data_IF_134274952595
#
_entry.id   IF_134274952595
#
_cell.length_a   1.000
_cell.length_b   1.000
_cell.length_c   1.000
_cell.angle_alpha   90.00
_cell.angle_beta   90.00
_cell.angle_gamma   90.00
#
_symmetry.space_group_name_H-M   'P 1'
#
loop_
_entity.id
_entity.type
_entity.pdbx_description
1 polymer ?
#
# COMPACT_ATOMS: atom_id res chain seq x y z
N UNK A 1 -24.89 20.09 -0.37
CA UNK A 1 -24.81 19.73 -1.13
C UNK A 1 -25.37 19.59 -2.71
N UNK A 2 -24.34 19.70 -3.31
CA UNK A 2 -25.65 20.30 -4.96
C UNK A 2 -25.98 19.33 -5.67
N UNK A 3 -27.45 19.54 -5.58
CA UNK A 3 -28.30 18.70 -7.04
C UNK A 3 -27.54 18.19 -8.13
N UNK A 4 -26.68 18.98 -8.51
CA UNK A 4 -25.70 19.09 -9.64
C UNK A 4 -24.81 17.64 -9.30
N UNK A 5 -24.51 16.82 -8.20
CA UNK A 5 -24.23 15.88 -8.25
C UNK A 5 -24.33 14.32 -8.28
N UNK A 6 -25.29 14.92 -7.63
CA UNK A 6 -26.29 13.52 -7.55
C UNK A 6 -26.68 13.06 -8.95
N UNK A 7 -27.46 14.66 -9.92
CA UNK A 7 -27.75 14.30 -11.31
C UNK A 7 -26.65 13.80 -12.15
N UNK A 8 -25.39 13.92 -11.86
CA UNK A 8 -24.14 13.71 -12.59
C UNK A 8 -23.89 12.05 -12.09
N UNK A 9 -24.15 11.91 -11.20
CA UNK A 9 -24.14 9.74 -10.48
C UNK A 9 -25.39 9.36 -11.17
N UNK A 10 -26.62 9.67 -11.47
CA UNK A 10 -26.87 9.08 -12.12
C UNK A 10 -27.08 8.40 -13.37
N UNK A 11 -27.13 9.86 -14.10
CA UNK A 11 -26.76 9.91 -15.65
C UNK A 11 -25.49 9.03 -15.89
N UNK A 12 -24.15 8.65 -15.09
CA UNK A 12 -23.28 8.31 -14.69
C UNK A 12 -23.79 6.13 -14.49
N UNK A 13 -24.42 6.04 -13.56
CA UNK A 13 -24.86 4.95 -13.63
C UNK A 13 -26.23 4.36 -14.84
N UNK A 14 -26.86 5.24 -14.79
CA UNK A 14 -27.61 5.07 -16.31
C UNK A 14 -26.48 4.66 -17.64
N UNK A 15 -25.96 5.41 -17.65
CA UNK A 15 -24.93 5.10 -18.60
C UNK A 15 -23.69 3.75 -18.75
N UNK A 16 -23.92 3.26 -17.32
CA UNK A 16 -23.11 1.86 -17.29
C UNK A 16 -24.00 0.99 -17.53
N UNK A 17 -25.37 1.09 -16.75
CA UNK A 17 -26.43 0.11 -17.09
C UNK A 17 -26.87 -0.01 -18.82
N UNK A 18 -26.62 0.69 -19.50
CA UNK A 18 -26.50 0.91 -21.08
C UNK A 18 -25.61 -0.53 -21.41
N UNK A 19 -24.64 -0.43 -20.91
CA UNK A 19 -23.42 -1.49 -21.51
C UNK A 19 -24.02 -2.72 -20.50
N UNK A 20 -24.83 -3.40 -20.12
CA UNK A 20 -25.45 -4.80 -19.78
C UNK A 20 -26.50 -5.04 -20.73
N UNK A 21 -26.06 -6.39 -21.19
CA UNK A 21 -27.56 -6.88 -22.11
C UNK A 21 -28.75 -7.23 -21.35
N UNK A 22 -29.82 -8.04 -21.82
CA UNK A 22 -31.20 -8.22 -20.87
C UNK A 22 -30.65 -9.54 -20.15
N UNK A 23 -29.51 -9.73 -20.16
CA UNK A 23 -29.55 -10.93 -19.41
C UNK A 23 -28.55 -10.48 -17.98
N UNK A 24 -28.12 -9.51 -17.57
CA UNK A 24 -27.46 -8.89 -16.91
C UNK A 24 -25.84 -9.01 -17.16
N UNK A 25 -25.42 -9.59 -18.49
CA UNK A 25 -24.04 -9.78 -18.73
C UNK A 25 -23.58 -8.39 -19.46
N UNK A 26 -22.77 -7.86 -19.42
CA UNK A 26 -21.61 -6.86 -20.10
C UNK A 26 -21.68 -7.29 -21.62
N UNK A 27 -22.36 -6.22 -22.32
CA UNK A 27 -22.34 -6.37 -24.00
C UNK A 27 -20.67 -6.16 -24.29
N UNK A 28 -19.87 -4.88 -23.62
CA UNK A 28 -18.65 -5.50 -24.23
C UNK A 28 -17.35 -5.05 -22.70
N UNK A 29 -16.98 -5.91 -22.36
CA UNK A 29 -16.18 -6.15 -21.74
C UNK A 29 -14.79 -5.26 -21.27
N UNK A 30 -14.57 -5.17 -22.26
CA UNK A 30 -13.11 -4.19 -22.41
C UNK A 30 -12.70 -2.51 -23.85
N UNK A 31 -14.46 -2.03 -23.31
CA UNK A 31 -14.47 -0.53 -23.59
C UNK A 31 -13.60 0.42 -22.49
N UNK A 32 -12.54 1.02 -22.98
CA UNK A 32 -11.65 2.14 -22.15
C UNK A 32 -12.75 2.95 -21.57
N UNK A 33 -14.08 3.39 -22.25
CA UNK A 33 -14.82 3.88 -21.70
C UNK A 33 -15.87 3.16 -20.41
N UNK A 34 -16.02 2.16 -20.46
CA UNK A 34 -16.54 1.77 -19.75
C UNK A 34 -15.86 1.69 -18.04
N UNK A 35 -14.38 0.96 -18.11
CA UNK A 35 -13.49 1.40 -17.22
C UNK A 35 -13.43 2.45 -16.27
N UNK A 36 -13.17 3.93 -17.51
CA UNK A 36 -13.40 5.05 -16.71
C UNK A 36 -14.56 5.56 -15.73
N UNK A 37 -15.83 5.45 -16.71
CA UNK A 37 -17.45 5.49 -16.36
C UNK A 37 -17.06 4.34 -14.87
N UNK A 38 -16.47 3.64 -14.55
CA UNK A 38 -16.54 2.64 -13.23
C UNK A 38 -15.90 3.13 -12.31
N UNK A 39 -14.91 3.91 -12.67
CA UNK A 39 -13.54 4.61 -11.68
C UNK A 39 -14.53 5.73 -10.79
N UNK A 40 -15.43 6.65 -12.02
CA UNK A 40 -15.76 7.84 -11.54
C UNK A 40 -16.88 7.09 -10.57
N UNK A 41 -17.60 6.92 -10.69
CA UNK A 41 -18.95 6.33 -10.21
C UNK A 41 -18.10 5.46 -8.61
N UNK A 42 -17.10 4.76 -8.99
CA UNK A 42 -16.49 4.05 -7.84
C UNK A 42 -15.92 5.39 -6.76
N UNK A 43 -15.35 5.96 -7.28
CA UNK A 43 -14.84 7.42 -6.48
C UNK A 43 -16.05 8.53 -5.96
N UNK A 44 -16.86 8.51 -6.65
CA UNK A 44 -18.02 8.98 -5.96
C UNK A 44 -18.97 8.63 -5.11
N UNK A 45 -19.20 7.27 -5.10
CA UNK A 45 -19.62 6.46 -4.23
C UNK A 45 -18.87 6.30 -2.42
N UNK A 46 -17.58 6.37 -2.69
CA UNK A 46 -16.50 6.03 -1.98
C UNK A 46 -16.57 7.61 -0.93
N UNK A 47 -16.99 8.31 -1.55
CA UNK A 47 -17.37 9.62 -0.70
C UNK A 47 -18.35 9.96 0.74
N UNK A 48 -18.16 9.89 1.66
CA UNK A 48 -19.18 10.22 3.04
C UNK A 48 -20.44 10.51 3.10
N UNK A 49 -20.36 11.47 2.12
CA UNK A 49 -21.29 12.65 1.94
C UNK A 49 -21.98 12.17 1.20
N UNK A 50 -22.03 10.65 -0.04
CA UNK A 50 -22.87 10.26 -0.61
C UNK A 50 -23.13 8.74 -0.44
N UNK A 51 -21.85 7.96 -0.15
CA UNK A 51 -23.24 6.78 0.18
C UNK A 51 -22.02 6.29 1.40
N UNK A 52 -20.65 6.48 0.93
CA UNK A 52 -19.64 5.95 2.25
C UNK A 52 -19.33 4.44 1.25
N UNK A 53 -19.30 4.37 0.65
CA UNK A 53 -18.76 3.06 0.33
C UNK A 53 -17.67 2.58 1.17
N UNK A 54 -16.04 3.04 0.58
CA UNK A 54 -15.09 2.79 1.22
C UNK A 54 -14.96 2.51 2.67
N UNK A 55 -15.97 2.41 3.92
CA UNK A 55 -16.02 2.67 5.49
C UNK A 55 -17.14 2.03 5.76
N UNK A 56 -18.16 1.80 4.54
CA UNK A 56 -18.60 0.53 4.91
C UNK A 56 -18.50 -0.82 4.82
N UNK A 57 -17.47 -0.98 3.49
CA UNK A 57 -16.29 -2.13 3.39
C UNK A 57 -15.70 -2.46 4.32
N UNK A 58 -15.33 -1.48 4.49
CA UNK A 58 -14.03 -1.13 5.44
C UNK A 58 -14.28 -1.88 7.37
N UNK A 59 -15.68 -1.77 7.65
CA UNK A 59 -16.18 -1.77 8.56
C UNK A 59 -16.75 -3.50 8.67
N UNK A 60 -17.00 -4.22 7.23
CA UNK A 60 -17.40 -5.33 6.81
C UNK A 60 -16.18 -6.50 6.49
N UNK A 61 -14.81 -5.48 7.10
CA UNK A 61 -13.61 -6.27 6.47
C UNK A 61 -13.75 -7.02 5.45
N UNK A 62 -13.81 -6.58 4.42
CA UNK A 62 -14.34 -6.82 2.91
C UNK A 62 -13.11 -5.85 2.21
N UNK A 63 -12.91 -7.06 1.15
CA UNK A 63 -12.18 -5.94 -0.62
C UNK A 63 -12.65 -7.19 -1.42
N UNK A 64 -14.05 -6.98 -1.98
CA UNK A 64 -13.92 -7.44 -2.99
C UNK A 64 -13.23 -7.20 -4.33
N UNK A 65 -12.80 -8.48 -4.95
CA UNK A 65 -11.95 -8.75 -6.28
C UNK A 65 -11.68 -8.01 -7.15
N UNK A 66 -10.66 -6.88 -7.37
CA UNK A 66 -10.37 -5.49 -7.24
C UNK A 66 -11.11 -4.98 -8.85
N UNK A 67 -12.83 -5.72 -9.54
CA UNK A 67 -12.47 -5.17 -10.75
C UNK A 67 -14.41 -5.33 -10.37
N UNK A 68 -14.97 -4.36 -10.55
CA UNK A 68 -16.39 -4.35 -10.39
C UNK A 68 -17.51 -5.34 -11.13
N UNK A 69 -16.41 -5.59 -12.31
CA UNK A 69 -17.09 -7.30 -12.79
C UNK A 69 -16.83 -8.49 -12.15
N UNK A 70 -16.06 -8.69 -10.90
CA UNK A 70 -16.52 -9.87 -9.85
C UNK A 70 -16.57 -9.37 -9.28
N UNK A 71 -17.03 -8.24 -8.92
CA UNK A 71 -17.23 -7.94 -7.22
C UNK A 71 -18.88 -7.44 -7.14
N UNK A 72 -19.20 -6.59 -6.21
CA UNK A 72 -20.33 -5.77 -6.07
C UNK A 72 -21.20 -4.93 -7.18
N UNK A 73 -20.04 -4.50 -8.03
CA UNK A 73 -20.69 -3.99 -9.75
C UNK A 73 -21.84 -4.67 -10.47
N UNK A 74 -20.95 -6.10 -10.63
CA UNK A 74 -21.46 -7.37 -11.59
C UNK A 74 -22.96 -7.43 -10.72
N UNK A 75 -23.03 -7.40 -9.33
CA UNK A 75 -24.31 -7.81 -9.00
C UNK A 75 -25.26 -7.17 -8.78
N UNK A 76 -25.14 -5.98 -8.40
CA UNK A 76 -25.97 -4.48 -8.16
C UNK A 76 -26.31 -4.47 -9.61
N UNK A 77 -25.69 -4.27 -10.28
CA UNK A 77 -26.32 -3.95 -12.25
C UNK A 77 -27.01 -4.84 -12.71
N UNK A 78 -26.67 -6.13 -12.39
CA UNK A 78 -27.37 -7.19 -12.53
C UNK A 78 -28.90 -7.21 -12.34
N UNK A 79 -29.27 -7.06 -10.65
CA UNK A 79 -29.86 -7.31 -10.22
C UNK A 79 -30.74 -5.44 -10.54
N UNK A 80 -30.67 -4.87 -10.70
CA UNK A 80 -30.95 -3.39 -11.86
C UNK A 80 -31.76 -3.98 -13.08
N UNK A 81 -31.02 -4.80 -13.50
CA UNK A 81 -31.55 -5.13 -14.94
C UNK A 81 -33.03 -5.69 -14.83
N UNK A 82 -32.57 -7.19 -13.34
CA UNK A 82 -33.78 -8.21 -13.49
C UNK A 82 -35.33 -7.13 -13.04
N UNK A 83 -35.03 -5.97 -12.18
CA UNK A 83 -35.88 -5.01 -11.68
C UNK A 83 -36.75 -4.10 -12.33
N UNK A 84 -35.53 -3.61 -12.81
CA UNK A 84 -35.93 -1.75 -13.43
C UNK A 84 -35.55 -1.84 -15.38
N UNK A 85 -36.17 -0.85 -15.57
CA UNK A 85 -36.12 -0.25 -17.11
C UNK A 85 -35.27 0.62 -16.70
N UNK A 86 -34.56 0.98 -17.61
CA UNK A 86 -33.62 2.10 -17.36
C UNK A 86 -34.03 3.67 -17.20
N UNK A 87 -35.22 4.31 -17.90
CA UNK A 87 -35.76 5.14 -17.11
C UNK A 87 -36.25 5.12 -15.88
N UNK A 88 -36.65 3.92 -15.18
CA UNK A 88 -36.78 4.15 -13.95
C UNK A 88 -35.72 4.05 -12.80
N UNK A 89 -34.28 4.18 -13.38
CA UNK A 89 -33.77 3.84 -12.46
C UNK A 89 -33.00 4.83 -11.62
N UNK A 90 -33.41 5.20 -10.46
CA UNK A 90 -33.27 6.69 -9.98
C UNK A 90 -31.81 6.27 -8.91
N UNK A 91 -31.06 7.14 -8.02
CA UNK A 91 -30.17 6.90 -6.66
C UNK A 91 -30.88 5.94 -5.53
N UNK A 92 -32.13 5.97 -5.46
CA UNK A 92 -32.61 5.21 -4.87
C UNK A 92 -32.64 3.71 -4.81
N UNK A 93 -33.31 3.63 -6.26
CA UNK A 93 -33.04 2.38 -6.50
C UNK A 93 -31.91 1.28 -6.55
N UNK A 94 -31.07 2.40 -6.78
CA UNK A 94 -29.35 2.14 -6.86
C UNK A 94 -29.04 1.90 -5.39
N UNK A 95 -28.90 2.67 -4.50
CA UNK A 95 -28.47 2.27 -3.76
C UNK A 95 -29.35 1.52 -2.67
N UNK A 96 -30.52 1.04 -2.53
CA UNK A 96 -31.32 -0.47 -2.19
C UNK A 96 -30.31 -1.47 -2.75
N UNK A 97 -30.14 -2.01 -3.96
CA UNK A 97 -29.35 -2.78 -4.74
C UNK A 97 -27.86 -3.05 -3.87
N UNK A 98 -27.26 -1.82 -4.20
CA UNK A 98 -25.71 -1.75 -3.85
C UNK A 98 -26.46 -2.14 -1.74
N UNK A 99 -27.08 -1.68 -0.73
CA UNK A 99 -27.40 -2.20 0.50
C UNK A 99 -27.64 -3.76 0.38
N UNK A 100 -28.68 -3.88 -0.14
CA UNK A 100 -29.08 -5.41 -0.31
C UNK A 100 -27.30 -5.97 -0.60
N UNK A 101 -26.39 -6.11 -1.18
CA UNK A 101 -25.12 -6.79 -1.89
C UNK A 101 -24.76 -6.70 -0.42
N UNK A 102 -24.20 -5.20 0.29
CA UNK A 102 -23.78 -5.08 1.28
C UNK A 102 -24.16 -6.15 2.82
N UNK A 103 -25.35 -5.59 2.82
CA UNK A 103 -25.77 -6.93 3.53
C UNK A 103 -25.62 -8.93 3.65
N UNK A 104 -25.63 -8.99 2.26
CA UNK A 104 -24.90 -10.14 1.99
C UNK A 104 -23.73 -10.46 2.20
N UNK A 105 -22.84 -9.42 2.65
CA UNK A 105 -21.31 -9.35 2.62
C UNK A 105 -21.66 -9.70 4.44
N UNK A 106 -22.09 -9.07 5.32
CA UNK A 106 -22.59 -9.31 6.69
C UNK A 106 -22.86 -10.45 6.70
N UNK A 107 -23.34 -10.99 6.48
CA UNK A 107 -24.19 -12.42 7.28
C UNK A 107 -22.83 -13.26 6.57
N UNK A 108 -21.49 -13.33 5.70
CA UNK A 108 -20.85 -13.79 5.84
C UNK A 108 -20.24 -14.09 7.33
N UNK A 109 -19.32 -14.87 7.57
CA UNK A 109 -18.60 -15.64 8.54
C UNK A 109 -17.38 -15.01 8.96
N UNK A 110 -17.26 -13.77 9.60
CA UNK A 110 -15.48 -13.43 9.78
C UNK A 110 -14.66 -14.71 10.75
N UNK A 111 -13.83 -14.65 9.78
CA UNK A 111 -12.77 -15.77 9.93
C UNK A 111 -11.44 -15.60 9.98
N UNK A 112 -11.03 -16.19 10.90
CA UNK A 112 -9.58 -15.58 12.08
C UNK A 112 -8.11 -15.96 10.64
N UNK A 113 -7.74 -15.62 10.40
CA UNK A 113 -6.23 -15.85 9.80
C UNK A 113 -4.74 -15.32 10.34
N UNK A 114 -4.20 -16.13 10.45
CA UNK A 114 -2.77 -15.95 10.72
C UNK A 114 -2.32 -15.97 9.38
N UNK A 115 -1.08 -14.64 9.09
CA UNK A 115 -0.56 -14.19 7.49
C UNK A 115 0.84 -14.16 8.54
N UNK A 116 1.51 -14.90 7.52
CA UNK A 116 3.49 -15.10 7.34
C UNK A 116 4.29 -14.22 6.68
N UNK A 117 4.42 -13.63 6.72
CA UNK A 117 5.76 -12.99 5.81
C UNK A 117 7.07 -13.11 6.07
N UNK A 118 7.91 -13.92 5.12
CA UNK A 118 9.53 -13.44 5.49
C UNK A 118 9.70 -12.73 5.04
N UNK A 119 11.00 -12.33 5.57
CA UNK A 119 11.32 -11.16 5.49
C UNK A 119 13.04 -11.20 5.58
N UNK A 120 13.76 -10.47 4.72
CA UNK A 120 15.17 -10.79 4.84
C UNK A 120 16.25 -10.04 5.84
N UNK A 121 15.43 -9.84 7.08
CA UNK A 121 16.19 -9.12 8.33
C UNK A 121 16.29 -10.07 9.21
N UNK A 122 17.86 -9.40 9.75
CA UNK A 122 18.26 -10.30 10.49
C UNK A 122 18.70 -9.68 12.37
N UNK A 123 17.68 -9.94 12.72
CA UNK A 123 17.32 -9.15 14.42
C UNK A 123 18.59 -10.04 15.50
N UNK A 124 19.71 -10.69 15.09
CA UNK A 124 20.23 -11.72 15.61
C UNK A 124 19.27 -12.01 16.52
N UNK A 125 19.27 -11.89 18.27
CA UNK A 125 18.81 -12.70 19.23
C UNK A 125 17.44 -11.75 19.69
N UNK A 126 18.19 -10.20 19.06
CA UNK A 126 16.62 -9.59 19.53
C UNK A 126 16.06 -8.97 18.83
N UNK A 127 14.74 -9.55 18.82
CA UNK A 127 13.80 -9.27 18.03
C UNK A 127 12.84 -8.20 18.33
N UNK A 128 12.41 -6.75 17.97
CA UNK A 128 11.43 -6.17 18.56
C UNK A 128 10.36 -6.94 19.43
N UNK A 129 9.93 -7.01 20.43
CA UNK A 129 8.68 -7.09 20.83
C UNK A 129 7.55 -6.06 20.81
N UNK A 130 7.43 -5.26 20.31
CA UNK A 130 6.53 -3.99 19.61
C UNK A 130 6.90 -3.85 17.76
N UNK A 131 6.12 -3.92 17.42
CA UNK A 131 5.85 -3.57 15.96
C UNK A 131 4.51 -2.36 15.88
N UNK A 132 4.87 -1.86 14.79
CA UNK A 132 3.59 -0.42 14.76
C UNK A 132 2.40 -1.41 13.76
N UNK A 133 1.56 -0.58 15.04
CA UNK A 133 0.18 -1.52 14.10
C UNK A 133 -1.48 -0.02 13.93
N UNK A 134 -1.57 0.22 13.02
CA UNK A 134 -2.55 0.74 12.78
C UNK A 134 -3.58 0.42 12.98
N UNK A 135 -4.36 -0.54 12.95
CA UNK A 135 -5.55 -1.19 13.72
C UNK A 135 -5.46 -1.62 14.66
N UNK A 136 -6.33 -1.58 15.86
CA UNK A 136 -6.46 -1.51 17.10
C UNK A 136 -7.09 -3.35 17.23
N UNK A 137 -7.49 -3.90 15.97
CA UNK A 137 -7.84 -5.61 15.87
C UNK A 137 -7.01 -6.15 14.72
N UNK A 138 -5.90 -5.86 14.82
CA UNK A 138 -4.92 -6.99 14.41
C UNK A 138 -3.99 -7.30 15.70
N UNK A 139 -3.23 -8.19 15.55
CA UNK A 139 -1.88 -8.57 16.08
C UNK A 139 -0.84 -8.69 15.41
N UNK A 140 0.36 -8.04 15.45
CA UNK A 140 1.12 -8.11 14.80
C UNK A 140 2.74 -8.68 15.81
N UNK A 141 3.51 -9.97 15.44
CA UNK A 141 4.35 -10.29 16.07
C UNK A 141 6.23 -10.50 14.82
N UNK A 142 6.65 -10.54 15.86
CA UNK A 142 8.13 -10.72 14.64
C UNK A 142 8.59 -12.16 15.47
N UNK A 143 9.04 -13.34 14.16
CA UNK A 143 9.35 -14.58 15.09
C UNK A 143 10.90 -14.75 14.10
N UNK A 144 11.54 -15.72 14.60
CA UNK A 144 12.97 -16.20 14.24
C UNK A 144 12.91 -16.82 13.26
N UNK A 145 13.99 -17.01 12.34
CA UNK A 145 13.91 -18.40 11.57
C UNK A 145 13.61 -19.85 11.99
N UNK A 146 13.36 -20.21 13.01
CA UNK A 146 12.95 -21.50 13.53
C UNK A 146 11.57 -21.13 13.57
N UNK A 147 11.24 -20.41 13.23
CA UNK A 147 9.30 -20.10 13.70
C UNK A 147 8.64 -21.36 12.02
N UNK A 148 9.83 -20.63 10.99
CA UNK A 148 9.14 -21.51 9.42
C UNK A 148 9.18 -22.97 10.27
N UNK A 149 10.13 -23.48 9.96
CA UNK A 149 10.79 -25.10 9.98
C UNK A 149 9.42 -26.02 11.24
N UNK A 150 9.37 -25.06 12.12
CA UNK A 150 8.49 -25.50 13.34
C UNK A 150 6.97 -25.52 13.27
N UNK A 151 6.52 -24.20 12.47
CA UNK A 151 5.14 -24.46 12.55
C UNK A 151 4.83 -24.40 10.94
N UNK A 152 5.40 -24.30 10.06
CA UNK A 152 5.16 -24.15 8.32
C UNK A 152 4.73 -25.26 7.42
N UNK A 153 6.66 -25.77 7.83
CA UNK A 153 7.20 -26.12 6.75
C UNK A 153 6.20 -27.43 5.84
N UNK A 154 5.75 -28.39 6.72
CA UNK A 154 4.97 -29.26 6.94
C UNK A 154 3.43 -28.74 6.01
N UNK A 155 2.62 -27.58 6.66
CA UNK A 155 1.93 -27.52 5.93
C UNK A 155 2.33 -27.11 4.26
N UNK A 156 3.21 -26.26 4.43
CA UNK A 156 3.28 -25.38 3.19
C UNK A 156 3.87 -26.46 1.88
N UNK A 157 4.79 -27.45 2.10
CA UNK A 157 4.59 -28.02 1.58
C UNK A 157 3.62 -29.21 0.67
N UNK A 158 2.72 -29.66 1.95
CA UNK A 158 1.66 -30.09 1.38
C UNK A 158 0.33 -29.60 0.76
N UNK A 159 0.66 -28.06 0.98
CA UNK A 159 -0.26 -27.29 0.01
C UNK A 159 0.24 -26.87 -1.01
N UNK A 160 1.80 -26.81 -1.80
CA UNK A 160 2.21 -26.76 -2.70
C UNK A 160 2.25 -27.98 -3.15
N UNK A 161 2.63 -29.32 -3.26
CA UNK A 161 2.58 -30.55 -4.00
C UNK A 161 0.81 -30.41 -4.19
N UNK A 162 -0.48 -30.06 -3.43
CA UNK A 162 -1.78 -30.47 -3.73
C UNK A 162 -1.87 -29.52 -4.60
N UNK A 163 -1.47 -28.45 -4.94
CA UNK A 163 -1.85 -27.00 -5.76
C UNK A 163 -1.54 -27.02 -7.15
N UNK A 164 0.06 -27.61 -7.11
CA UNK A 164 1.15 -27.75 -8.20
C UNK A 164 1.64 -29.06 -8.94
N UNK A 165 1.36 -30.05 -8.67
CA UNK A 165 1.59 -30.64 -9.16
C UNK A 165 2.50 -31.08 -9.91
N UNK A 166 3.69 -31.72 -9.90
CA UNK A 166 5.05 -31.81 -9.81
C UNK A 166 5.54 -30.55 -10.76
N UNK A 167 5.05 -29.86 -11.17
CA UNK A 167 5.41 -28.85 -11.79
C UNK A 167 5.50 -27.55 -11.10
N UNK A 168 6.04 -27.27 -9.79
CA UNK A 168 6.57 -26.02 -9.48
C UNK A 168 7.45 -25.63 -10.22
N UNK A 169 7.64 -23.94 -10.50
CA UNK A 169 8.58 -23.21 -10.98
C UNK A 169 9.53 -23.24 -10.44
N UNK A 170 10.89 -23.19 -10.75
CA UNK A 170 12.48 -23.41 -10.33
C UNK A 170 12.92 -22.27 -9.51
N UNK A 171 11.78 -21.11 -10.40
CA UNK A 171 11.84 -19.67 -9.09
C UNK A 171 11.28 -19.54 -8.06
N UNK A 172 9.72 -20.26 -7.61
CA UNK A 172 9.70 -20.99 -6.68
C UNK A 172 10.26 -21.91 -5.73
N UNK A 173 10.49 -22.58 -6.44
CA UNK A 173 11.71 -23.95 -5.41
C UNK A 173 12.79 -23.01 -4.50
N UNK A 174 13.59 -22.36 -5.49
CA UNK A 174 14.41 -21.63 -5.28
C UNK A 174 14.21 -20.78 -3.82
N UNK A 175 13.18 -20.66 -4.21
CA UNK A 175 12.68 -19.07 -2.91
C UNK A 175 11.99 -19.90 -1.92
N UNK A 176 11.85 -20.97 -1.80
CA UNK A 176 11.56 -21.69 -0.98
C UNK A 176 12.39 -22.44 -0.38
N UNK A 177 13.82 -22.66 -0.65
CA UNK A 177 15.05 -23.07 -0.37
C UNK A 177 15.44 -22.03 0.48
N UNK A 178 15.31 -20.66 -0.04
CA UNK A 178 16.15 -19.80 0.55
C UNK A 178 15.12 -19.35 1.48
N UNK A 179 13.73 -19.22 2.24
CA UNK A 179 12.95 -19.07 3.01
C UNK A 179 13.22 -20.18 4.27
N UNK A 180 12.84 -21.61 3.88
CA UNK A 180 13.28 -22.55 4.89
C UNK A 180 15.17 -22.27 5.53
N UNK A 181 16.12 -22.54 4.86
CA UNK A 181 17.61 -22.91 5.03
C UNK A 181 17.98 -21.35 5.51
N UNK A 182 17.74 -20.34 5.24
CA UNK A 182 17.98 -18.96 5.49
C UNK A 182 17.81 -18.56 6.83
N UNK A 183 18.56 -17.47 7.58
CA UNK A 183 18.17 -16.93 9.18
C UNK A 183 16.97 -15.96 8.15
N UNK A 184 15.80 -16.21 7.70
CA UNK A 184 14.62 -14.86 7.48
C UNK A 184 14.01 -14.58 9.17
N UNK A 185 13.50 -13.21 9.24
CA UNK A 185 12.35 -13.68 10.59
C UNK A 185 11.29 -13.19 9.55
N UNK A 186 10.17 -13.74 10.05
CA UNK A 186 8.79 -13.59 9.92
C UNK A 186 8.28 -12.70 10.67
N UNK A 187 7.57 -11.60 9.96
CA UNK A 187 6.88 -10.85 10.67
C UNK A 187 5.02 -11.51 10.58
N UNK A 188 4.55 -11.94 11.55
CA UNK A 188 3.51 -12.91 12.03
C UNK A 188 2.26 -11.73 12.28
N UNK A 189 0.76 -11.88 11.29
CA UNK A 189 -0.44 -10.92 11.69
C UNK A 189 -1.37 -11.63 11.57
N UNK A 190 -2.09 -12.19 13.07
CA UNK A 190 -3.41 -12.75 13.30
C UNK A 190 -4.45 -11.22 13.27
N UNK A 191 -5.23 -11.41 12.23
CA UNK A 191 -6.29 -10.63 11.71
C UNK A 191 -8.03 -11.40 11.67
N UNK A 192 -9.01 -11.23 11.52
CA UNK A 192 -9.89 -11.42 11.34
C UNK A 192 -10.52 -10.65 10.24
N UNK A 193 -11.63 -11.55 8.75
CA UNK A 193 -11.58 -11.34 7.83
C UNK A 193 -12.68 -11.78 7.08
N UNK A 194 -13.59 -11.25 5.93
CA UNK A 194 -14.63 -12.00 5.48
C UNK A 194 -13.99 -12.12 4.18
N UNK A 195 -12.88 -11.58 3.44
CA UNK A 195 -12.22 -12.20 2.36
C UNK A 195 -11.02 -12.47 2.42
N UNK A 196 -10.33 -12.81 1.60
CA UNK A 196 -8.57 -13.05 1.71
C UNK A 196 -8.24 -11.52 0.97
N UNK A 197 -8.71 -11.04 0.33
CA UNK A 197 -8.57 -9.69 -0.34
C UNK A 197 -8.37 -8.47 0.57
N UNK A 198 -9.16 -8.86 1.36
CA UNK A 198 -9.08 -7.68 2.74
C UNK A 198 -7.87 -7.77 3.53
N UNK A 199 -8.07 -9.52 3.99
CA UNK A 199 -6.34 -9.79 4.71
C UNK A 199 -5.58 -9.04 3.98
N UNK A 200 -5.10 -10.08 2.98
CA UNK A 200 -3.80 -9.69 2.24
C UNK A 200 -3.52 -7.88 1.88
N UNK A 201 -4.76 -7.22 2.15
CA UNK A 201 -4.24 -5.69 1.88
C UNK A 201 -4.19 -5.17 3.21
N UNK A 202 -4.59 -5.38 4.22
CA UNK A 202 -4.45 -4.71 5.67
C UNK A 202 -3.18 -5.47 5.80
N UNK A 203 -2.79 -6.45 5.80
CA UNK A 203 -1.50 -7.48 6.07
C UNK A 203 -0.14 -6.83 5.39
N UNK A 204 -0.40 -6.70 4.13
CA UNK A 204 0.51 -5.95 3.07
C UNK A 204 0.86 -4.45 3.29
N UNK A 205 -0.32 -3.36 3.88
CA UNK A 205 -0.11 -2.40 4.23
C UNK A 205 0.73 -2.40 5.76
N UNK A 206 -0.05 -2.90 6.89
CA UNK A 206 1.09 -2.68 7.85
C UNK A 206 2.31 -3.16 7.59
N UNK A 207 2.75 -4.18 7.35
CA UNK A 207 4.16 -4.85 6.63
C UNK A 207 5.02 -4.18 6.41
N UNK A 208 4.15 -3.09 5.28
CA UNK A 208 5.02 -2.02 4.30
C UNK A 208 5.64 -1.05 5.10
N UNK A 209 4.34 -0.76 6.34
CA UNK A 209 4.57 0.33 7.41
C UNK A 209 5.96 0.11 8.03
N UNK A 210 5.60 -1.30 8.82
CA UNK A 210 7.06 -1.44 9.38
C UNK A 210 8.66 -1.51 8.70
N UNK A 211 8.43 -2.22 7.86
CA UNK A 211 9.88 -2.63 6.74
C UNK A 211 10.21 -0.83 6.46
N UNK A 212 9.09 0.10 5.96
CA UNK A 212 9.50 1.43 5.81
C UNK A 212 10.22 2.28 7.10
N UNK A 213 9.71 1.87 8.37
CA UNK A 213 10.67 2.57 9.39
C UNK A 213 12.13 1.29 9.63
N UNK A 214 12.23 -0.02 9.65
CA UNK A 214 13.40 -0.46 9.47
C UNK A 214 14.49 -0.10 8.20
N UNK A 215 13.65 0.49 7.39
CA UNK A 215 14.63 0.97 5.67
C UNK A 215 14.77 2.31 6.13
N UNK A 216 13.99 3.08 7.21
CA UNK A 216 14.19 4.77 7.43
C UNK A 216 15.54 4.28 8.06
N UNK A 217 15.65 3.89 9.51
CA UNK A 217 16.85 3.92 10.79
C UNK A 217 17.83 3.23 9.77
N UNK A 218 17.32 2.27 8.90
CA UNK A 218 19.22 1.20 8.15
C UNK A 218 19.85 2.48 6.90
N UNK A 219 18.65 3.33 6.63
CA UNK A 219 18.86 3.79 5.03
C UNK A 219 18.99 5.22 5.19
N UNK A 220 18.78 5.89 6.07
CA UNK A 220 18.33 7.35 6.18
C UNK A 220 19.87 7.86 6.50
N UNK A 221 19.92 8.88 5.46
CA UNK A 221 21.36 9.35 5.48
C UNK A 221 22.57 8.36 4.60
N UNK A 222 22.35 7.56 4.20
CA UNK A 222 22.65 6.52 3.21
C UNK A 222 22.50 6.80 1.89
N UNK A 223 23.39 6.49 1.15
CA UNK A 223 22.83 7.79 -0.38
C UNK A 223 23.25 8.73 -0.20
N UNK A 224 23.37 9.99 0.34
CA UNK A 224 23.37 10.91 0.06
C UNK A 224 24.41 11.16 -1.22
N UNK A 225 24.43 12.50 -2.03
CA UNK A 225 25.17 12.79 -3.04
C UNK A 225 26.49 12.98 -2.22
N UNK A 226 27.18 11.89 -2.56
CA UNK A 226 28.70 11.98 -3.07
C UNK A 226 28.86 12.41 -4.28
N UNK A 227 29.46 13.73 -4.26
CA UNK A 227 30.03 14.36 -5.95
C UNK A 227 30.71 12.87 -6.51
N UNK A 228 30.99 12.01 -6.31
CA UNK A 228 31.95 10.69 -6.69
C UNK A 228 31.25 10.13 -8.14
N UNK A 229 31.82 10.39 -8.69
CA UNK A 229 31.96 9.68 -10.01
C UNK A 229 31.88 8.21 -10.34
N UNK A 230 31.27 7.41 -9.28
CA UNK A 230 30.70 6.25 -9.83
C UNK A 230 29.47 5.81 -9.79
N UNK A 231 29.03 5.89 -10.92
CA UNK A 231 27.89 5.15 -11.33
C UNK A 231 27.43 3.95 -10.80
N UNK A 232 26.01 4.55 -10.00
CA UNK A 232 25.33 3.86 -8.85
C UNK A 232 24.75 2.61 -9.94
N UNK A 233 25.17 1.27 -10.05
CA UNK A 233 24.62 0.46 -10.79
C UNK A 233 23.35 -0.08 -10.62
N UNK A 234 22.87 0.37 -8.94
CA UNK A 234 21.29 -0.66 -8.31
C UNK A 234 20.15 0.33 -8.88
N UNK A 235 19.45 -0.65 -9.61
CA UNK A 235 17.63 -0.01 -9.43
C UNK A 235 16.97 -0.13 -8.61
N UNK A 236 17.66 -0.55 -7.60
CA UNK A 236 16.67 -0.51 -6.43
C UNK A 236 17.93 0.14 -5.20
N UNK A 237 17.35 1.12 -4.59
CA UNK A 237 18.36 1.62 -3.22
C UNK A 237 18.19 0.51 -2.24
N UNK A 238 17.27 -0.35 -1.38
CA UNK A 238 17.29 -1.23 -0.64
C UNK A 238 16.55 -2.36 -1.36
N UNK A 239 17.54 -3.61 -0.99
CA UNK A 239 16.89 -4.99 -1.13
C UNK A 239 16.06 -5.81 -0.06
N UNK A 240 15.68 -5.19 0.77
CA UNK A 240 14.99 -5.56 1.91
C UNK A 240 13.26 -5.95 1.61
N UNK A 241 12.64 -6.86 1.43
CA UNK A 241 11.55 -7.25 0.82
C UNK A 241 11.00 -8.53 1.52
N UNK A 242 9.59 -8.68 1.25
CA UNK A 242 8.61 -9.45 1.49
C UNK A 242 8.08 -10.13 0.54
N UNK A 243 8.75 -11.34 0.04
CA UNK A 243 8.52 -11.96 -1.85
C UNK A 243 7.07 -12.67 -1.54
N UNK A 244 6.49 -13.50 -0.49
CA UNK A 244 5.44 -14.40 -0.46
C UNK A 244 4.56 -13.70 0.95
N UNK A 245 3.28 -13.99 0.49
CA UNK A 245 2.62 -13.87 2.10
C UNK A 245 1.89 -15.02 2.14
N UNK A 246 2.24 -16.15 3.22
CA UNK A 246 1.44 -17.13 3.65
C UNK A 246 0.45 -17.10 4.24
N UNK A 247 -0.86 -17.58 3.86
CA UNK A 247 -2.07 -17.25 4.82
C UNK A 247 -2.88 -18.44 5.13
N UNK A 248 -2.29 -18.81 6.73
CA UNK A 248 -3.14 -20.12 6.95
C UNK A 248 -4.73 -19.66 8.10
N UNK A 249 -5.28 -20.51 7.94
CA UNK A 249 -6.98 -20.74 8.69
C UNK A 249 -6.96 -22.08 8.71
N UNK A 250 -7.92 -22.66 10.64
CA UNK A 250 -8.21 -23.54 10.61
C UNK A 250 -6.90 -24.37 10.90
N UNK A 251 -5.39 -23.78 10.98
CA UNK A 251 -4.33 -24.93 10.46
C UNK A 251 -3.69 -25.44 9.60
N UNK A 252 -4.91 -24.61 8.15
CA UNK A 252 -4.23 -25.06 6.80
C UNK A 252 -4.03 -23.86 6.24
N UNK A 253 -2.81 -23.85 5.63
CA UNK A 253 -2.54 -22.86 4.46
C UNK A 253 -3.89 -23.20 3.44
N UNK A 254 -4.76 -21.42 3.28
CA UNK A 254 -5.69 -21.81 2.11
C UNK A 254 -4.84 -20.89 1.18
N UNK A 255 -4.23 -20.10 1.18
CA UNK A 255 -3.40 -19.68 -0.17
C UNK A 255 -1.90 -18.68 -0.16
N UNK A 256 -1.13 -18.54 -0.81
CA UNK A 256 -0.13 -18.03 -0.93
C UNK A 256 -0.06 -17.12 -1.56
N UNK A 257 -0.02 -15.71 -1.66
CA UNK A 257 0.55 -14.88 -2.42
C UNK A 257 1.61 -14.38 -2.24
N UNK A 258 1.82 -14.34 -3.82
CA UNK A 258 3.38 -14.20 -4.36
C UNK A 258 3.67 -12.27 -4.56
N UNK A 259 4.67 -11.87 -4.63
CA UNK A 259 4.88 -10.33 -4.60
C UNK A 259 6.16 -10.20 -5.48
N UNK A 260 6.88 -11.22 -5.65
CA UNK A 260 7.83 -11.37 -6.77
C UNK A 260 8.12 -12.75 -6.47
N UNK A 261 8.92 -13.43 -7.87
CA UNK A 261 9.68 -14.83 -7.63
C UNK A 261 11.03 -14.38 -7.33
N UNK A 262 11.61 -13.52 -7.23
CA UNK A 262 13.14 -13.04 -6.48
C UNK A 262 13.57 -13.75 -5.47
N UNK A 263 14.88 -14.01 -5.38
CA UNK A 263 15.36 -14.70 -4.13
C UNK A 263 15.52 -13.46 -3.54
N UNK A 264 16.19 -13.50 -2.09
CA UNK A 264 16.71 -12.54 -0.96
C UNK A 264 18.49 -12.47 -1.48
N UNK A 265 18.15 -11.42 -2.05
CA UNK A 265 20.19 -11.42 -2.50
C UNK A 265 20.55 -10.94 -1.25
N UNK A 266 20.43 -10.16 -0.25
CA UNK A 266 21.14 -10.09 0.72
C UNK A 266 20.39 -9.65 2.07
N UNK A 267 20.59 -9.77 2.91
CA UNK A 267 20.35 -9.96 4.13
C UNK A 267 20.59 -8.35 5.12
N UNK A 268 19.64 -8.14 5.22
CA UNK A 268 20.25 -6.82 6.59
C UNK A 268 20.10 -7.10 7.75
N UNK A 269 21.35 -6.66 8.70
CA UNK A 269 21.19 -7.07 10.27
C UNK A 269 21.02 -5.49 10.74
N UNK A 270 20.23 -6.16 11.94
CA UNK A 270 19.74 -4.90 12.75
C UNK A 270 20.37 -5.63 14.15
N UNK A 271 21.43 -3.90 14.82
CA UNK A 271 21.47 -3.93 16.13
C UNK A 271 20.99 -3.50 16.96
N UNK A 272 21.28 -3.45 18.28
CA UNK A 272 20.78 -2.87 19.45
C UNK A 272 20.54 -1.61 19.65
N UNK A 273 21.48 -0.76 18.59
CA UNK A 273 20.68 1.12 18.87
C UNK A 273 19.99 1.12 17.66
N UNK A 274 20.36 0.31 16.76
CA UNK A 274 19.18 0.47 15.43
C UNK A 274 17.61 -0.14 16.16
N UNK A 275 17.35 -1.03 16.70
CA UNK A 275 16.40 -1.57 17.56
C UNK A 275 15.50 -0.65 18.50
N UNK A 276 16.50 0.42 19.27
CA UNK A 276 16.26 1.26 20.35
C UNK A 276 15.41 2.22 19.39
N UNK A 277 16.38 2.61 18.75
CA UNK A 277 15.79 3.75 17.61
C UNK A 277 14.23 3.20 16.82
N UNK A 278 14.11 1.93 16.59
CA UNK A 278 13.07 1.75 16.08
C UNK A 278 11.57 1.80 17.20
N UNK A 279 12.29 1.13 18.06
CA UNK A 279 11.12 1.45 19.65
C UNK A 279 10.83 3.09 19.61
N UNK A 280 11.68 3.45 20.10
CA UNK A 280 11.71 5.39 19.92
C UNK A 280 10.79 5.48 18.81
N UNK A 281 11.07 5.50 17.73
CA UNK A 281 10.02 6.18 16.64
C UNK A 281 8.59 5.33 16.91
N UNK A 282 8.33 4.08 17.31
CA UNK A 282 6.81 3.34 17.48
C UNK A 282 6.13 4.54 18.16
N UNK A 283 6.57 4.66 19.24
CA UNK A 283 6.25 5.05 20.98
C UNK A 283 5.84 6.91 20.27
N UNK A 284 6.77 7.37 20.18
CA UNK A 284 6.58 8.79 19.05
C UNK A 284 5.14 8.83 18.64
N UNK A 285 5.07 7.42 17.46
CA UNK A 285 4.06 8.03 16.81
C UNK A 285 2.26 7.19 17.24
N UNK A 286 2.75 6.06 17.98
CA UNK A 286 1.61 5.71 19.29
C UNK A 286 1.24 6.89 20.32
N UNK A 287 2.14 7.95 20.46
CA UNK A 287 1.26 9.08 21.54
C UNK A 287 1.13 9.89 21.07
N UNK A 288 0.69 10.17 19.15
CA UNK A 288 -0.06 11.36 18.71
C UNK A 288 -1.79 10.65 18.81
N UNK A 289 -1.92 11.68 19.71
CA UNK A 289 -3.54 11.33 19.94
C UNK A 289 -4.51 11.96 18.26
N UNK A 290 -4.08 12.10 17.60
CA UNK A 290 -4.77 12.30 16.02
C UNK A 290 -4.24 11.00 15.32
N UNK A 291 -5.76 10.02 15.89
CA UNK A 291 -5.33 9.16 14.46
C UNK A 291 -5.55 9.72 12.97
N UNK A 292 -6.02 10.59 12.56
CA UNK A 292 -5.56 10.89 11.21
C UNK A 292 -3.94 11.94 11.24
N UNK A 293 -3.63 11.75 12.29
CA UNK A 293 -2.26 12.18 11.65
C UNK A 293 -0.84 11.04 11.88
N UNK A 294 -1.18 9.82 12.75
CA UNK A 294 -0.75 9.05 12.81
C UNK A 294 -0.98 7.81 11.84
N UNK A 295 -1.83 7.92 10.89
CA UNK A 295 -2.40 7.08 9.49
C UNK A 295 -1.42 7.98 8.67
N UNK A 296 -1.74 8.93 8.54
CA UNK A 296 -0.51 9.66 7.68
C UNK A 296 0.60 9.25 7.88
N UNK A 297 1.07 9.06 8.82
CA UNK A 297 3.17 9.20 9.15
C UNK A 297 3.15 7.41 8.67
N UNK A 298 2.00 6.60 9.01
CA UNK A 298 2.21 5.30 8.62
C UNK A 298 2.56 5.17 7.22
N UNK A 299 1.46 5.82 6.38
CA UNK A 299 1.45 6.11 4.78
C UNK A 299 2.86 6.83 4.66
N UNK A 300 3.38 7.50 4.85
CA UNK A 300 5.05 8.13 4.62
C UNK A 300 5.64 7.12 5.04
N UNK A 301 5.81 6.29 5.91
CA UNK A 301 6.90 5.18 6.01
C UNK A 301 6.41 3.92 4.89
N UNK A 302 5.18 3.88 5.02
CA UNK A 302 4.87 2.64 3.61
C UNK A 302 5.41 3.26 2.40
N UNK A 303 5.12 4.66 1.87
CA UNK A 303 5.65 5.12 0.70
C UNK A 303 7.12 4.89 0.68
N UNK A 304 7.91 5.28 1.71
CA UNK A 304 9.56 5.65 1.91
C UNK A 304 9.82 4.32 1.29
N UNK A 305 9.15 3.06 1.79
CA UNK A 305 9.85 1.92 2.09
C UNK A 305 9.51 0.98 0.28
N UNK A 306 8.11 1.61 -0.55
CA UNK A 306 8.18 1.25 -1.93
C UNK A 306 8.71 2.18 -2.61
N UNK A 307 9.07 3.86 -2.14
CA UNK A 307 10.36 4.12 -3.29
C UNK A 307 11.95 3.63 -2.98
N UNK A 308 12.29 2.97 -1.95
CA UNK A 308 13.66 2.15 -1.78
C UNK A 308 13.58 1.13 -2.49
N UNK A 309 12.37 0.28 -2.62
CA UNK A 309 12.14 -1.04 -3.19
C UNK A 309 11.93 -1.08 -4.62
N UNK A 310 11.29 0.15 -4.86
CA UNK A 310 10.93 0.37 -6.62
C UNK A 310 12.29 -0.26 -7.27
N UNK A 311 11.81 -0.81 -9.10
CA UNK A 311 12.67 -0.82 -10.20
C UNK A 311 12.60 0.30 -11.56
N UNK A 312 11.84 0.83 -10.80
CA UNK A 312 11.77 2.23 -11.59
C UNK A 312 11.93 3.36 -10.76
N UNK A 313 12.95 4.05 -11.40
CA UNK A 313 13.49 5.43 -10.84
C UNK A 313 12.54 6.61 -10.63
N UNK A 314 11.66 6.87 -11.77
CA UNK A 314 10.92 7.35 -11.53
C UNK A 314 9.52 7.18 -10.70
N UNK A 315 9.02 6.09 -10.60
CA UNK A 315 8.40 5.43 -9.67
C UNK A 315 8.88 5.86 -8.03
N UNK A 316 10.10 5.68 -8.09
CA UNK A 316 10.67 5.94 -6.62
C UNK A 316 10.68 7.66 -6.58
N UNK A 317 11.10 7.74 -7.75
CA UNK A 317 10.88 9.65 -7.45
C UNK A 317 9.64 10.48 -6.86
N UNK A 318 8.50 9.78 -7.85
CA UNK A 318 7.25 10.36 -7.24
C UNK A 318 6.97 9.77 -5.74
N UNK A 319 7.29 8.48 -5.22
CA UNK A 319 6.76 7.97 -3.98
C UNK A 319 7.23 8.84 -2.89
N UNK A 320 8.95 9.42 -3.25
CA UNK A 320 9.63 10.68 -2.48
C UNK A 320 8.84 12.05 -2.57
N UNK A 321 8.58 12.35 -3.71
CA UNK A 321 7.78 13.52 -4.04
C UNK A 321 6.49 13.20 -2.86
N UNK A 322 5.88 12.36 -2.80
CA UNK A 322 4.54 12.34 -2.22
C UNK A 322 4.52 11.70 -0.84
N UNK A 323 5.42 11.69 -0.18
CA UNK A 323 6.13 12.08 1.52
C UNK A 323 5.74 13.49 1.60
N UNK A 324 6.79 14.34 0.63
CA UNK A 324 6.66 15.71 0.67
C UNK A 324 5.60 16.44 0.71
N UNK A 325 4.71 16.32 0.11
CA UNK A 325 3.39 16.45 -0.48
C UNK A 325 2.44 15.93 1.21
N UNK A 326 2.73 14.75 1.40
CA UNK A 326 1.71 14.39 2.65
C UNK A 326 2.18 15.16 3.75
N UNK A 327 3.35 15.87 3.64
CA UNK A 327 3.62 16.41 5.06
C UNK A 327 3.99 17.98 5.17
N UNK A 328 3.63 18.36 3.43
CA UNK A 328 3.73 19.94 3.60
C UNK A 328 2.40 20.33 2.86
N UNK A 329 1.29 19.64 2.54
CA UNK A 329 0.13 20.10 2.32
C UNK A 329 -1.06 19.24 2.96
N UNK A 330 -1.41 20.61 3.90
CA UNK A 330 -2.35 20.16 5.22
C UNK A 330 -4.01 20.66 4.59
N UNK A 331 -4.30 21.12 3.73
CA UNK A 331 -5.16 22.03 3.78
C UNK A 331 -5.50 21.98 1.91
N UNK A 332 -7.26 21.88 1.75
CA UNK A 332 -7.74 22.21 0.39
C UNK A 332 -7.33 23.83 0.17
N UNK A 333 -6.70 24.35 -1.28
CA UNK A 333 -6.57 25.23 -1.84
C UNK A 333 -4.92 26.14 -0.90
N UNK A 334 -3.98 24.62 -0.79
CA UNK A 334 -2.48 25.27 -0.74
C UNK A 334 -2.04 24.92 -2.45
N UNK A 335 -1.57 26.30 -2.85
CA UNK A 335 -0.75 25.56 -4.30
C UNK A 335 0.72 24.74 -3.93
N UNK A 336 0.82 24.03 -5.06
CA UNK A 336 2.26 23.66 -5.17
C UNK A 336 3.20 24.20 -4.97
N UNK A 337 3.26 25.80 -5.19
CA UNK A 337 4.32 26.73 -4.84
C UNK A 337 4.86 26.98 -3.63
N UNK A 338 3.62 26.75 -2.73
CA UNK A 338 4.00 27.27 -1.31
C UNK A 338 4.69 25.58 -0.84
N UNK A 339 4.32 24.47 -1.07
CA UNK A 339 5.18 23.43 -0.99
C UNK A 339 6.65 23.75 -0.98
N UNK A 340 6.95 24.31 -2.54
CA UNK A 340 8.23 24.89 -2.46
C UNK A 340 9.37 25.88 -1.54
N UNK A 341 8.42 27.05 -1.43
CA UNK A 341 8.80 27.88 -0.29
C UNK A 341 8.79 27.46 1.14
N UNK A 342 7.96 26.21 2.04
CA UNK A 342 8.12 25.83 2.99
C UNK A 342 9.66 24.77 2.95
N UNK A 343 9.72 23.99 1.91
CA UNK A 343 10.79 23.12 1.89
C UNK A 343 12.07 24.26 1.47
N UNK A 344 12.28 25.30 1.16
CA UNK A 344 13.25 26.30 1.17
C UNK A 344 13.18 26.98 2.82
N UNK A 345 12.21 26.53 3.72
CA UNK A 345 12.26 26.95 4.80
C UNK A 345 13.14 26.09 5.69
N UNK A 346 13.28 24.80 5.70
CA UNK A 346 13.78 23.80 6.04
C UNK A 346 15.71 24.17 6.25
N UNK A 347 15.86 24.87 5.03
CA UNK A 347 17.81 24.67 4.98
C UNK A 347 17.99 26.22 5.48
N UNK A 348 19.28 26.00 6.31
CA UNK A 348 20.32 26.61 6.74
C UNK A 348 20.45 27.73 5.74
N UNK A 349 20.98 29.03 5.91
CA UNK A 349 21.04 30.10 4.98
C UNK A 349 22.39 30.00 4.37
N UNK A 350 22.98 28.88 4.40
CA UNK A 350 24.40 29.10 3.92
C UNK A 350 24.52 28.76 2.66
N UNK A 351 23.62 27.78 1.95
CA UNK A 351 23.70 26.99 0.77
C UNK A 351 21.70 27.43 0.03
N UNK A 352 21.58 29.03 0.07
CA UNK A 352 20.74 28.99 -0.29
C UNK A 352 20.15 28.53 -1.72
N UNK A 353 21.10 29.64 -2.49
CA UNK A 353 20.61 29.99 -3.87
C UNK A 353 20.53 28.29 -4.58
N UNK A 354 21.51 27.63 -4.52
CA UNK A 354 21.93 26.33 -5.20
C UNK A 354 21.00 24.97 -4.92
N UNK A 355 20.26 24.86 -4.15
CA UNK A 355 19.66 24.63 -3.80
C UNK A 355 17.84 24.77 -3.48
N UNK A 356 18.04 26.07 -3.78
CA UNK A 356 16.44 26.66 -3.98
C UNK A 356 16.53 26.06 -6.04
N UNK A 357 17.95 26.48 -6.41
CA UNK A 357 17.26 26.12 -7.77
C UNK A 357 17.32 24.98 -8.02
N UNK A 358 17.66 23.70 -7.39
CA UNK A 358 17.49 22.26 -7.55
C UNK A 358 16.13 21.94 -7.18
N UNK A 359 15.55 22.57 -5.86
CA UNK A 359 14.22 22.58 -6.08
C UNK A 359 13.21 22.55 -7.25
N UNK A 360 13.45 23.71 -7.90
CA UNK A 360 13.04 24.83 -8.51
C UNK A 360 13.13 23.14 -10.27
N UNK A 361 14.15 22.74 -10.15
CA UNK A 361 14.52 21.63 -10.94
C UNK A 361 13.35 20.80 -11.18
N UNK A 362 13.37 19.97 -9.78
CA UNK A 362 12.99 18.83 -9.52
C UNK A 362 11.47 18.78 -9.68
N UNK A 363 10.52 20.12 -8.89
CA UNK A 363 9.90 20.42 -9.46
C UNK A 363 8.77 20.18 -10.94
N UNK A 364 10.06 21.28 -11.76
CA UNK A 364 9.74 20.96 -12.97
C UNK A 364 9.78 19.79 -13.77
N UNK A 365 10.57 18.64 -13.36
CA UNK A 365 11.12 17.51 -13.54
C UNK A 365 9.54 16.29 -13.29
N UNK A 366 9.23 16.90 -12.08
CA UNK A 366 8.27 16.18 -11.76
C UNK A 366 6.34 16.43 -12.13
N UNK A 367 6.52 17.99 -12.77
CA UNK A 367 5.79 18.43 -13.35
C UNK A 367 5.79 17.43 -15.22
N UNK A 368 6.59 17.54 -15.80
CA UNK A 368 7.23 16.89 -17.14
C UNK A 368 6.51 15.04 -16.65
N UNK A 369 6.71 14.73 -15.62
CA UNK A 369 6.28 13.29 -15.73
C UNK A 369 4.84 13.03 -15.63
N UNK A 370 4.39 14.22 -14.46
CA UNK A 370 2.92 14.01 -14.64
C UNK A 370 2.04 14.74 -16.07
N UNK A 371 2.09 15.70 -16.16
CA UNK A 371 1.83 16.18 -17.15
C UNK A 371 1.72 16.47 -18.71
N UNK A 372 3.52 16.31 -19.39
CA UNK A 372 3.50 15.59 -20.50
C UNK A 372 4.53 13.90 -20.62
N UNK A 373 4.15 13.44 -19.93
CA UNK A 373 4.58 12.19 -19.88
C UNK A 373 5.51 11.48 -20.15
N UNK A 374 6.69 12.93 -19.53
CA UNK A 374 7.90 12.94 -20.72
C UNK A 374 8.75 12.25 -19.03
N UNK A 375 9.93 11.48 -19.21
CA UNK A 375 10.38 10.43 -18.31
C UNK A 375 11.99 11.22 -18.35
N UNK A 376 12.15 12.28 -17.61
CA UNK A 376 13.59 12.44 -17.56
C UNK A 376 14.11 12.89 -16.05
N UNK A 377 13.59 11.65 -15.09
CA UNK A 377 14.01 11.36 -14.30
C UNK A 377 15.26 10.94 -14.07
N UNK A 378 16.45 11.48 -13.47
CA UNK A 378 17.69 10.48 -13.42
C UNK A 378 18.07 9.80 -12.23
N UNK A 379 18.84 8.99 -11.54
CA UNK A 379 19.22 8.59 -10.13
C UNK A 379 19.54 9.95 -9.35
N UNK A 380 20.14 10.77 -10.12
CA UNK A 380 20.61 12.07 -9.23
C UNK A 380 19.17 12.91 -8.74
N UNK A 381 18.21 12.52 -9.39
CA UNK A 381 17.08 13.48 -8.87
C UNK A 381 16.38 12.36 -7.93
N UNK A 382 16.02 11.25 -8.08
CA UNK A 382 15.50 10.00 -6.83
C UNK A 382 16.31 10.65 -6.10
N UNK A 383 17.95 10.55 -5.83
CA UNK A 383 18.29 10.37 -4.30
C UNK A 383 18.15 11.77 -3.55
N UNK A 384 18.48 12.79 -4.23
CA UNK A 384 17.90 14.31 -4.01
C UNK A 384 16.90 14.40 -3.32
N UNK A 385 15.37 13.74 -4.24
CA UNK A 385 14.41 13.43 -3.47
C UNK A 385 14.30 12.97 -2.10
N UNK A 386 14.87 11.70 -2.41
CA UNK A 386 15.12 10.77 -1.06
C UNK A 386 15.68 11.84 0.06
N UNK A 387 16.77 12.56 -0.38
CA UNK A 387 17.86 13.21 0.87
C UNK A 387 16.60 14.71 1.48
N UNK A 388 15.65 15.41 0.66
CA UNK A 388 14.97 15.86 1.27
C UNK A 388 13.65 15.46 1.97
N UNK A 389 12.95 14.76 1.74
CA UNK A 389 11.93 13.28 2.01
C UNK A 389 12.57 12.99 3.64
N UNK A 390 13.68 12.82 3.89
CA UNK A 390 14.48 11.79 4.75
C UNK A 390 14.61 13.00 5.39
N UNK A 391 14.97 14.35 5.89
CA UNK A 391 15.20 15.38 5.93
C UNK A 391 13.93 15.80 6.63
N UNK A 392 12.36 15.97 5.96
CA UNK A 392 11.70 15.90 6.05
C UNK A 392 10.51 15.45 7.23
N UNK A 393 10.78 13.96 7.63
CA UNK A 393 10.45 13.32 8.03
C UNK A 393 11.00 13.03 9.38
N UNK A 394 12.52 13.36 9.81
CA UNK A 394 13.47 13.83 10.66
C UNK A 394 12.81 15.27 11.76
N UNK A 395 12.35 16.02 10.43
CA UNK A 395 12.10 17.42 11.42
C UNK A 395 10.83 17.41 11.51
N UNK A 396 9.82 16.28 11.09
CA UNK A 396 8.22 15.98 11.69
C UNK A 396 7.92 15.20 13.00
N UNK A 397 8.59 14.09 12.99
CA UNK A 397 9.20 13.50 13.97
C UNK A 397 9.78 14.27 15.35
N UNK A 398 10.67 15.36 15.42
CA UNK A 398 11.05 16.11 16.15
C UNK A 398 9.90 17.07 16.60
N UNK A 399 9.34 17.87 15.86
CA UNK A 399 7.66 18.26 16.09
C UNK A 399 6.90 17.68 16.91
N UNK A 400 7.03 16.92 16.63
CA UNK A 400 5.91 15.56 17.19
C UNK A 400 6.01 14.99 18.93
N UNK A 401 7.82 15.06 18.65
CA UNK A 401 8.53 14.96 20.19
C UNK A 401 8.28 16.42 21.43
N UNK A 402 8.20 17.66 20.87
CA UNK A 402 7.98 18.23 21.54
C UNK A 402 6.73 19.16 21.78
#
# INVERSE_FOLDING_TARGET
MTKRNNERLIELIRSIFELFDENGQLINKYSENFEQKVILMTNKLRNPKIFGLSSKLERLKFRAKNTFYYGWGNEVFKNLRENYNIESITLESFFHELDKYLDSIENRALEEYVIILPINLDFQNNLPQVLFNLSKNIQISLENHNFFSKNISRLFFEYIEKKYDKYIDKNVLNLLDNIEYRKCSYIVIKLKARDKFYMKDISSRNVDINLGIFCFIKFSLRHVMRFSRRDFLSQHIAEINAPIMIAVKNNDITTIFFSSFENFKSFESFNDEELNSYKTIIELIENIKHQKIRDLIGEIFRLYYLALTDSAISDSFMKFWNIIEILFLKKAGITEERIKERLKSLFRPTFKKDFYDMIELIYSKRNFLVHEAKDIITEADRDFIKEISEHSIDFFLDIIHE
#
